data_IF_182556928691
#
_entry.id   IF_182556928691
#
_cell.length_a   1.000
_cell.length_b   1.000
_cell.length_c   1.000
_cell.angle_alpha   90.00
_cell.angle_beta   90.00
_cell.angle_gamma   90.00
#
_symmetry.space_group_name_H-M   'P 1'
#
loop_
_entity.id
_entity.type
_entity.pdbx_description
1 polymer ?
#
# COMPACT_ATOMS: atom_id res chain seq x y z
N UNK A 1 9.21 -4.92 13.79
CA UNK A 1 7.70 -4.96 14.60
C UNK A 1 6.81 -6.24 12.88
N UNK A 2 6.14 -7.10 13.54
CA UNK A 2 6.20 -8.01 12.16
C UNK A 2 4.68 -7.15 11.29
N UNK A 3 4.75 -7.35 10.39
CA UNK A 3 3.66 -6.36 9.76
C UNK A 3 2.45 -7.43 9.53
N UNK A 4 1.47 -6.72 10.30
CA UNK A 4 0.43 -8.03 10.46
C UNK A 4 -0.80 -7.47 8.87
N UNK A 5 -0.90 -7.96 7.91
CA UNK A 5 -2.01 -8.10 6.57
C UNK A 5 -2.99 -8.09 7.40
N UNK A 6 -3.44 -8.59 8.17
CA UNK A 6 -5.13 -8.66 8.92
C UNK A 6 -4.98 -7.15 9.18
N UNK A 7 -4.24 -6.22 10.00
CA UNK A 7 -4.37 -5.15 10.30
C UNK A 7 -4.82 -4.14 9.14
N UNK A 8 -3.23 -4.22 8.13
CA UNK A 8 -3.91 -2.98 7.07
C UNK A 8 -4.93 -2.97 6.07
N UNK A 9 -5.47 -4.79 6.45
CA UNK A 9 -6.64 -5.02 5.84
C UNK A 9 -8.12 -4.40 6.48
N UNK A 10 -8.36 -4.39 7.74
CA UNK A 10 -9.15 -4.10 9.29
C UNK A 10 -9.02 -2.76 8.89
N UNK A 11 -8.07 -1.50 8.70
CA UNK A 11 -7.68 -0.61 8.97
C UNK A 11 -8.50 0.05 7.67
N UNK A 12 -8.34 0.11 6.26
CA UNK A 12 -8.84 0.25 5.19
C UNK A 12 -10.03 0.21 5.13
N UNK A 13 -10.76 -1.32 5.29
CA UNK A 13 -11.74 -1.76 4.93
C UNK A 13 -13.19 -1.50 5.63
N UNK A 14 -12.46 -1.67 7.14
CA UNK A 14 -13.56 -1.06 8.20
C UNK A 14 -13.31 -0.01 8.82
N UNK A 15 -12.37 1.19 8.34
CA UNK A 15 -12.04 2.34 9.04
C UNK A 15 -13.60 2.87 8.83
N UNK A 16 -13.90 3.93 9.98
CA UNK A 16 -15.52 4.50 10.22
C UNK A 16 -14.64 5.91 10.04
N UNK A 17 -13.89 5.77 10.31
CA UNK A 17 -13.46 7.31 10.50
C UNK A 17 -12.62 8.21 9.36
N UNK A 18 -11.99 7.57 8.82
CA UNK A 18 -12.26 8.69 7.37
C UNK A 18 -12.88 8.12 6.35
N UNK A 19 -12.78 9.10 5.13
CA UNK A 19 -13.20 9.46 4.10
C UNK A 19 -12.50 8.15 2.77
N UNK A 20 -13.41 6.55 2.65
CA UNK A 20 -12.38 5.44 2.03
C UNK A 20 -13.14 6.01 0.69
N UNK A 21 -12.21 6.24 -0.34
CA UNK A 21 -12.30 6.11 -1.96
C UNK A 21 -11.82 4.68 -2.66
N UNK A 22 -13.19 4.46 -2.99
CA UNK A 22 -13.19 2.98 -3.62
C UNK A 22 -12.43 2.81 -5.16
N UNK A 23 -11.45 2.59 -5.73
CA UNK A 23 -11.30 2.77 -7.42
C UNK A 23 -11.28 1.32 -7.73
N UNK A 24 -11.75 1.01 -9.21
CA UNK A 24 -11.51 0.02 -9.37
C UNK A 24 -12.84 -0.91 -9.37
N UNK A 25 -12.94 -2.27 -9.66
CA UNK A 25 -14.36 -2.96 -9.79
C UNK A 25 -14.66 -3.58 -8.50
N UNK A 26 -15.88 -2.77 -8.35
CA UNK A 26 -17.23 -3.07 -7.26
C UNK A 26 -17.31 -4.76 -7.25
N UNK A 27 -16.87 -5.61 -8.16
CA UNK A 27 -17.56 -6.64 -7.80
C UNK A 27 -16.62 -7.78 -7.33
N UNK A 28 -15.05 -7.31 -7.27
CA UNK A 28 -13.71 -7.97 -6.70
C UNK A 28 -13.80 -7.63 -5.54
N UNK A 29 -13.86 -5.87 -4.74
CA UNK A 29 -13.92 -5.80 -3.56
C UNK A 29 -15.34 -6.43 -2.87
N UNK A 30 -16.16 -6.68 -3.49
CA UNK A 30 -17.57 -7.37 -2.68
C UNK A 30 -17.24 -8.86 -2.72
N UNK A 31 -16.69 -9.44 -3.43
CA UNK A 31 -15.96 -11.11 -3.52
C UNK A 31 -15.28 -11.31 -2.69
N UNK A 32 -13.63 -10.40 -2.29
CA UNK A 32 -12.58 -10.03 -1.58
C UNK A 32 -13.59 -9.79 0.11
N UNK A 33 -14.70 -8.85 0.10
CA UNK A 33 -14.86 -8.79 1.64
C UNK A 33 -16.02 -9.55 2.27
N UNK A 34 -16.81 -10.23 1.01
CA UNK A 34 -17.09 -12.05 1.35
C UNK A 34 -16.18 -13.05 1.96
N UNK A 35 -14.91 -13.24 1.39
CA UNK A 35 -13.89 -14.03 1.96
C UNK A 35 -13.91 -13.61 2.93
N UNK A 36 -13.50 -12.65 3.64
CA UNK A 36 -13.15 -11.99 4.64
C UNK A 36 -13.86 -12.01 6.20
N UNK A 37 -15.16 -11.78 5.44
CA UNK A 37 -16.49 -11.69 6.10
C UNK A 37 -16.79 -13.50 6.74
N UNK A 38 -16.37 -14.26 5.55
CA UNK A 38 -17.40 -15.69 6.03
C UNK A 38 -16.18 -17.02 5.45
N UNK A 39 -14.96 -16.20 5.95
CA UNK A 39 -14.27 -17.46 5.88
C UNK A 39 -13.24 -17.45 6.58
N UNK A 40 -12.49 -18.53 6.75
CA UNK A 40 -11.50 -18.96 7.52
C UNK A 40 -10.26 -18.09 7.47
N UNK A 41 -9.46 -17.07 8.13
CA UNK A 41 -8.69 -16.33 8.20
C UNK A 41 -7.03 -16.89 8.93
N UNK A 42 -6.43 -17.06 8.48
CA UNK A 42 -4.81 -17.95 9.22
C UNK A 42 -3.91 -16.80 9.31
N UNK A 43 -2.86 -15.92 9.83
CA UNK A 43 -2.34 -15.23 9.53
C UNK A 43 -1.26 -15.98 9.77
N UNK A 44 -0.25 -15.88 8.86
CA UNK A 44 1.14 -16.60 8.94
C UNK A 44 2.13 -15.36 8.51
N UNK A 45 3.54 -16.25 8.44
CA UNK A 45 4.78 -15.03 8.00
C UNK A 45 5.36 -15.32 6.72
N UNK A 46 4.49 -16.37 6.17
CA UNK A 46 5.25 -16.61 4.61
C UNK A 46 4.08 -17.89 4.20
N UNK A 47 2.94 -17.24 3.39
CA UNK A 47 2.41 -16.12 3.34
C UNK A 47 1.95 -15.20 4.34
N UNK A 48 1.90 -13.90 4.66
CA UNK A 48 1.45 -13.23 5.51
C UNK A 48 0.10 -13.64 5.96
N UNK A 49 -1.04 -13.78 5.19
CA UNK A 49 -2.38 -14.47 5.57
C UNK A 49 -2.83 -15.52 4.63
N UNK A 50 -3.76 -16.17 5.04
CA UNK A 50 -4.70 -17.32 3.90
C UNK A 50 -5.99 -16.88 4.57
N UNK A 51 -7.00 -16.56 3.34
CA UNK A 51 -8.44 -17.11 3.16
C UNK A 51 -9.01 -18.20 3.11
N UNK A 52 -9.50 -18.69 3.65
CA UNK A 52 -10.03 -20.43 3.01
C UNK A 52 -11.65 -20.37 3.02
N UNK A 53 -12.54 -19.98 1.89
CA UNK A 53 -13.83 -20.77 2.14
C UNK A 53 -14.33 -21.48 0.82
N UNK A 54 -14.69 -22.47 1.23
CA UNK A 54 -15.43 -23.56 0.35
C UNK A 54 -14.24 -23.97 0.09
N UNK A 55 -13.30 -24.20 -1.20
CA UNK A 55 -12.82 -25.13 -2.05
C UNK A 55 -11.72 -24.19 -2.76
N UNK A 56 -11.57 -22.68 -2.01
CA UNK A 56 -10.92 -21.32 -2.64
C UNK A 56 -9.87 -21.21 -1.34
N UNK A 57 -8.66 -21.40 -1.69
CA UNK A 57 -7.91 -20.08 -0.36
C UNK A 57 -7.05 -19.01 -1.53
N UNK A 58 -7.57 -18.40 -0.62
CA UNK A 58 -6.31 -16.86 -1.20
C UNK A 58 -5.61 -16.48 -0.38
N UNK A 59 -4.67 -16.49 -0.81
CA UNK A 59 -3.37 -16.10 -0.35
C UNK A 59 -2.99 -15.07 -0.01
N UNK A 60 -2.59 -14.23 0.46
CA UNK A 60 -2.80 -12.80 0.63
C UNK A 60 -0.58 -12.15 1.20
N UNK A 61 -0.16 -11.86 0.17
CA UNK A 61 1.34 -11.24 0.67
C UNK A 61 1.30 -9.97 1.06
N UNK A 62 1.36 -9.39 1.76
CA UNK A 62 1.66 -7.96 2.50
C UNK A 62 3.04 -7.26 2.31
N UNK A 63 3.11 -5.85 1.23
CA UNK A 63 4.13 -5.50 1.46
C UNK A 63 4.50 -3.67 1.55
N UNK A 64 4.96 -2.93 1.85
CA UNK A 64 4.89 -1.77 1.41
C UNK A 64 6.05 -0.92 0.40
N UNK A 65 5.54 0.12 -0.20
CA UNK A 65 6.49 0.89 -0.88
C UNK A 65 6.96 2.40 -0.61
N UNK A 66 7.67 3.31 -0.58
CA UNK A 66 7.86 4.28 -0.34
C UNK A 66 8.29 5.20 -1.88
N UNK A 67 7.75 5.83 -2.26
CA UNK A 67 8.03 6.45 -3.21
C UNK A 67 8.96 7.81 -3.11
N UNK A 68 9.49 8.38 -2.22
CA UNK A 68 9.81 9.35 -1.52
C UNK A 68 11.24 9.36 -1.97
N UNK A 69 12.22 7.93 -2.27
CA UNK A 69 13.56 7.51 -2.39
C UNK A 69 13.63 6.78 -3.82
N UNK A 70 14.53 6.62 -4.07
CA UNK A 70 16.13 6.75 -5.32
C UNK A 70 16.37 5.33 -5.05
N UNK A 71 16.44 4.24 -4.39
CA UNK A 71 17.57 2.99 -3.75
C UNK A 71 17.20 2.50 -2.79
N UNK A 72 17.09 1.15 -2.90
CA UNK A 72 16.89 -0.23 -1.74
C UNK A 72 17.25 0.36 -0.41
N UNK A 73 18.65 1.32 0.24
CA UNK A 73 19.30 1.40 1.28
C UNK A 73 18.52 2.22 2.32
N UNK A 74 17.48 2.20 2.03
CA UNK A 74 16.68 2.91 3.05
C UNK A 74 15.96 4.79 2.59
N UNK A 75 15.17 5.15 2.53
CA UNK A 75 14.82 6.41 2.72
C UNK A 75 15.57 7.26 3.36
N UNK A 76 16.11 8.65 2.84
CA UNK A 76 16.92 9.34 3.57
C UNK A 76 15.95 10.50 4.06
N UNK A 77 14.49 10.15 3.82
CA UNK A 77 13.41 10.87 5.02
C UNK A 77 12.99 9.71 6.50
N UNK A 78 13.05 8.47 5.78
CA UNK A 78 13.07 7.90 7.29
C UNK A 78 14.00 7.35 8.21
N UNK A 79 15.66 7.43 7.59
CA UNK A 79 16.44 8.28 8.16
C UNK A 79 16.25 9.34 9.44
N UNK A 80 16.13 10.33 8.94
CA UNK A 80 15.80 12.05 9.36
C UNK A 80 14.50 11.88 10.06
N UNK A 81 13.28 11.14 9.80
CA UNK A 81 12.16 11.13 10.96
C UNK A 81 12.31 10.19 11.92
N UNK A 82 13.35 9.04 11.55
CA UNK A 82 13.58 8.51 12.87
C UNK A 82 14.59 9.28 13.95
N UNK A 83 15.56 10.29 12.97
CA UNK A 83 16.38 10.86 13.40
C UNK A 83 15.89 12.12 14.77
N UNK A 84 14.85 12.72 14.03
CA UNK A 84 13.94 13.71 14.79
C UNK A 84 12.96 13.02 16.06
N UNK A 85 12.59 11.95 15.66
CA UNK A 85 11.40 10.94 16.85
C UNK A 85 12.27 10.65 17.71
N UNK A 86 13.93 10.54 17.42
CA UNK A 86 14.73 10.44 18.83
C UNK A 86 14.90 11.62 19.79
N UNK A 87 15.05 12.87 18.73
CA UNK A 87 15.81 14.16 19.39
C UNK A 87 14.60 14.48 20.46
N UNK A 88 13.05 14.49 19.80
CA UNK A 88 12.16 14.59 19.94
C UNK A 88 12.03 13.51 21.54
N UNK A 89 12.10 12.61 21.88
CA UNK A 89 12.35 11.94 22.39
C UNK A 89 13.06 12.22 23.52
N UNK A 90 14.37 12.22 23.30
CA UNK A 90 15.31 12.62 24.20
C UNK A 90 15.43 14.53 24.90
N UNK A 91 14.54 15.39 24.31
CA UNK A 91 14.22 16.66 24.74
C UNK A 91 12.86 16.95 25.86
N UNK A 92 12.33 15.65 25.71
CA UNK A 92 10.95 15.51 26.14
C UNK A 92 10.92 14.76 27.37
N UNK A 93 12.09 13.67 27.86
CA UNK A 93 12.39 13.12 29.42
C UNK A 93 11.76 14.02 30.22
N UNK A 94 12.34 15.27 30.38
CA UNK A 94 12.57 17.01 31.32
C UNK A 94 11.40 17.81 31.55
N UNK A 95 10.36 17.44 29.93
CA UNK A 95 9.58 18.70 30.18
C UNK A 95 8.19 17.90 30.59
N UNK A 96 7.81 19.12 31.43
CA UNK A 96 5.85 18.51 31.31
C UNK A 96 4.72 19.41 29.93
N UNK A 97 5.44 20.14 29.04
CA UNK A 97 4.75 20.29 27.99
C UNK A 97 6.03 20.76 27.06
N UNK A 98 6.34 20.39 26.15
CA UNK A 98 7.25 20.48 24.89
C UNK A 98 6.31 20.63 23.36
N UNK A 99 6.91 21.83 22.69
CA UNK A 99 6.44 22.20 21.18
C UNK A 99 7.35 21.76 20.44
N UNK A 100 7.92 20.78 19.77
CA UNK A 100 9.05 21.13 18.81
C UNK A 100 8.42 20.89 17.13
N UNK A 101 9.15 21.44 16.17
CA UNK A 101 8.60 21.82 14.63
C UNK A 101 10.03 21.44 13.98
N UNK A 102 10.60 20.21 13.33
CA UNK A 102 11.04 20.06 12.39
C UNK A 102 10.58 19.83 11.21
N UNK A 103 11.11 20.16 10.12
CA UNK A 103 10.65 20.13 8.67
C UNK A 103 12.20 18.87 7.56
N UNK A 104 11.71 17.89 6.88
CA UNK A 104 11.86 17.35 6.10
C UNK A 104 11.40 17.65 5.12
N UNK A 105 12.48 17.64 3.96
CA UNK A 105 12.18 17.96 2.34
C UNK A 105 11.70 16.44 2.14
N UNK A 106 10.65 16.01 1.49
CA UNK A 106 10.47 14.68 0.73
C UNK A 106 9.98 14.97 -0.82
N UNK A 107 10.81 14.24 -1.45
CA UNK A 107 10.44 14.57 -3.22
C UNK A 107 9.68 12.73 -3.61
N UNK A 108 8.55 13.51 -4.20
CA UNK A 108 7.81 12.70 -4.93
C UNK A 108 7.87 12.68 -6.24
N UNK A 109 8.46 11.47 -7.09
CA UNK A 109 8.29 11.18 -9.04
C UNK A 109 7.75 10.17 -9.16
N UNK A 110 6.96 10.66 -10.01
CA UNK A 110 6.20 9.03 -10.66
C UNK A 110 7.47 7.74 -11.30
N UNK A 111 8.66 8.05 -11.70
CA UNK A 111 9.72 7.03 -11.74
C UNK A 111 9.76 6.67 -10.34
N UNK A 112 10.08 7.29 -9.40
CA UNK A 112 10.36 6.75 -7.92
C UNK A 112 9.13 5.23 -7.72
N UNK A 113 7.88 5.89 -7.86
CA UNK A 113 6.60 5.50 -7.55
C UNK A 113 6.90 4.23 -8.21
N UNK A 114 6.96 4.47 -9.61
CA UNK A 114 6.95 2.68 -10.18
C UNK A 114 7.95 1.84 -10.41
N UNK A 115 9.22 2.25 -9.76
CA UNK A 115 10.28 2.07 -9.85
C UNK A 115 10.26 1.14 -8.68
N UNK A 116 9.75 1.77 -7.32
CA UNK A 116 9.61 1.27 -5.98
C UNK A 116 8.39 0.08 -5.87
N UNK A 117 7.83 0.48 -6.73
CA UNK A 117 6.03 -0.65 -6.26
C UNK A 117 6.70 -1.89 -7.79
N UNK A 118 7.25 -1.63 -8.56
CA UNK A 118 7.74 -2.43 -9.70
C UNK A 118 8.73 -3.61 -8.70
N UNK A 119 9.63 -3.48 -7.89
CA UNK A 119 10.82 -3.74 -7.67
C UNK A 119 10.18 -4.31 -6.45
N UNK A 120 9.39 -3.80 -5.85
CA UNK A 120 8.68 -4.57 -4.66
C UNK A 120 7.80 -6.22 -5.39
N UNK A 121 7.24 -5.24 -6.22
CA UNK A 121 6.33 -6.56 -6.60
C UNK A 121 6.80 -7.83 -7.44
N UNK A 122 8.23 -7.65 -7.90
CA UNK A 122 8.68 -8.71 -8.51
C UNK A 122 9.30 -9.76 -7.38
N UNK A 123 10.39 -9.02 -6.26
CA UNK A 123 10.28 -9.72 -5.13
C UNK A 123 9.44 -10.20 -4.69
N UNK A 124 8.35 -10.24 -4.37
CA UNK A 124 7.72 -11.25 -3.36
C UNK A 124 6.77 -11.97 -4.99
N UNK A 125 6.47 -11.34 -5.56
CA UNK A 125 6.49 -12.30 -6.86
C UNK A 125 7.71 -13.54 -7.41
N UNK A 126 8.05 -13.32 -7.20
CA UNK A 126 9.52 -14.93 -7.30
C UNK A 126 9.19 -15.70 -6.24
N UNK A 127 8.48 -15.27 -5.32
CA UNK A 127 8.18 -16.23 -3.21
C UNK A 127 6.85 -17.09 -3.63
N UNK A 128 5.85 -16.85 -4.47
CA UNK A 128 4.73 -17.26 -5.06
C UNK A 128 4.80 -18.82 -4.49
N UNK A 129 5.79 -19.50 -5.37
CA UNK A 129 5.78 -20.82 -5.15
C UNK A 129 6.19 -21.44 -3.91
N UNK A 130 6.56 -20.92 -3.63
CA UNK A 130 6.83 -21.06 -1.72
C UNK A 130 5.76 -21.14 -1.30
N UNK A 131 5.43 -20.04 -1.49
CA UNK A 131 3.94 -19.56 -0.38
C UNK A 131 2.82 -20.95 -0.94
N UNK A 132 2.39 -20.95 -2.15
CA UNK A 132 2.00 -22.65 -2.73
C UNK A 132 2.44 -23.66 -1.99
N UNK A 133 3.38 -24.06 -1.50
CA UNK A 133 4.13 -24.55 -1.70
C UNK A 133 3.87 -24.87 0.26
N UNK A 134 4.39 -23.83 1.12
CA UNK A 134 3.74 -23.84 2.23
C UNK A 134 2.35 -24.07 2.91
N UNK A 135 1.55 -23.66 2.10
CA UNK A 135 -0.02 -24.29 2.57
C UNK A 135 -0.04 -26.07 2.25
N UNK A 136 0.31 -26.64 1.53
CA UNK A 136 0.73 -27.87 1.52
C UNK A 136 1.77 -28.67 2.97
N UNK A 137 3.03 -28.07 2.81
CA UNK A 137 3.61 -28.62 3.57
C UNK A 137 2.97 -28.15 5.03
N UNK A 138 2.37 -27.02 5.73
CA UNK A 138 1.48 -26.97 6.75
C UNK A 138 -0.07 -27.96 6.69
N UNK A 139 -0.43 -28.34 5.60
CA UNK A 139 -1.24 -28.98 5.70
C UNK A 139 -2.91 -28.14 6.03
N UNK A 140 -2.85 -26.67 5.65
CA UNK A 140 -3.58 -25.73 5.49
C UNK A 140 -4.61 -25.76 4.71
N UNK A 141 -4.03 -26.34 3.26
CA UNK A 141 -4.84 -26.64 1.98
C UNK A 141 -4.92 -27.92 1.49
N UNK A 142 -5.67 -28.69 0.76
CA UNK A 142 -5.66 -30.08 0.04
C UNK A 142 -5.10 -29.67 -1.26
N UNK A 143 -4.88 -30.67 -2.20
CA UNK A 143 -4.69 -30.74 -3.61
C UNK A 143 -5.74 -30.66 -4.61
N UNK A 144 -7.07 -30.17 -4.28
CA UNK A 144 -8.50 -30.18 -4.49
C UNK A 144 -8.77 -28.51 -4.26
N UNK A 145 -7.76 -27.55 -3.45
CA UNK A 145 -8.05 -26.03 -3.83
C UNK A 145 -8.21 -25.38 -4.87
N UNK A 146 -8.44 -24.64 -4.82
CA UNK A 146 -8.64 -23.46 -5.64
C UNK A 146 -7.21 -22.38 -5.09
N UNK A 147 -6.38 -21.96 -5.54
CA UNK A 147 -5.61 -21.29 -5.14
C UNK A 147 -5.40 -19.74 -5.87
N UNK A 148 -5.53 -18.75 -5.28
CA UNK A 148 -5.26 -17.45 -5.78
C UNK A 148 -4.47 -17.07 -5.00
N UNK A 149 -4.05 -16.07 -5.79
CA UNK A 149 -2.66 -14.87 -5.02
C UNK A 149 -3.07 -13.47 -5.25
N UNK A 150 -3.17 -12.69 -4.44
CA UNK A 150 -3.23 -11.47 -3.77
C UNK A 150 -2.45 -10.86 -3.08
N UNK A 151 -1.92 -9.61 -3.77
CA UNK A 151 -0.56 -8.79 -3.54
C UNK A 151 -1.31 -8.02 -2.40
N UNK A 152 -1.47 -7.89 -1.34
CA UNK A 152 -1.61 -6.03 -0.70
C UNK A 152 -0.78 -5.56 -0.34
N UNK A 153 -0.93 -4.16 -1.12
CA UNK A 153 0.46 -3.06 -1.39
C UNK A 153 -0.06 -2.19 -0.57
N UNK A 154 0.31 -1.27 -0.09
CA UNK A 154 0.20 0.14 1.17
C UNK A 154 1.60 0.56 0.54
N UNK A 155 0.71 2.05 -0.07
CA UNK A 155 1.68 2.92 -0.20
C UNK A 155 2.16 3.78 1.00
N UNK A 156 3.01 3.64 1.77
CA UNK A 156 3.42 4.35 3.05
C UNK A 156 4.36 5.83 2.35
N UNK A 157 3.96 6.44 1.22
CA UNK A 157 4.81 7.67 1.44
C UNK A 157 4.44 8.89 1.94
N UNK A 158 5.05 9.44 2.51
CA UNK A 158 4.93 10.34 3.98
C UNK A 158 3.58 11.33 2.98
N UNK A 159 3.75 12.24 1.61
CA UNK A 159 2.97 12.82 0.97
C UNK A 159 1.76 12.20 0.39
N UNK A 160 2.11 10.85 0.29
CA UNK A 160 0.90 10.29 -0.57
C UNK A 160 1.32 10.74 -2.47
N UNK A 161 0.70 9.88 -3.48
CA UNK A 161 1.43 9.86 -4.34
C UNK A 161 -0.06 11.05 -5.28
N UNK A 162 0.38 11.95 -5.26
CA UNK A 162 -0.27 13.38 -6.21
C UNK A 162 0.07 13.58 -7.05
N UNK A 163 -0.72 13.66 -8.38
CA UNK A 163 -0.31 14.36 -9.87
C UNK A 163 -0.90 15.78 -9.85
N UNK A 164 -0.69 16.28 -10.62
CA UNK A 164 -1.59 17.46 -11.01
C UNK A 164 -1.35 17.33 -12.73
N UNK A 165 -2.54 17.85 -13.05
CA UNK A 165 -3.17 18.09 -14.41
C UNK A 165 -3.33 19.41 -14.29
N UNK A 166 -2.31 20.18 -14.99
CA UNK A 166 -2.06 21.61 -15.75
C UNK A 166 -2.69 21.76 -17.08
N UNK A 167 -2.68 21.36 -18.02
CA UNK A 167 -2.80 21.03 -19.16
C UNK A 167 -4.43 21.47 -19.53
N UNK A 168 -5.72 21.52 -18.48
CA UNK A 168 -6.69 22.04 -18.32
C UNK A 168 -7.27 23.15 -17.75
N UNK A 169 -6.16 23.81 -17.13
CA UNK A 169 -6.31 25.82 -16.84
C UNK A 169 -7.32 25.53 -15.45
N UNK A 170 -7.08 23.85 -15.08
CA UNK A 170 -7.94 23.52 -13.80
C UNK A 170 -6.10 22.58 -13.58
N UNK A 171 -5.99 23.15 -12.23
CA UNK A 171 -5.21 22.30 -11.19
C UNK A 171 -6.17 21.15 -10.18
N UNK A 172 -6.41 19.94 -11.03
CA UNK A 172 -6.73 18.82 -10.60
C UNK A 172 -5.60 18.00 -9.82
N UNK A 173 -5.81 17.97 -8.43
CA UNK A 173 -5.52 17.23 -7.69
C UNK A 173 -5.96 15.70 -8.02
N UNK A 174 -4.99 14.59 -8.46
CA UNK A 174 -5.35 13.62 -8.38
C UNK A 174 -4.37 12.34 -7.70
N UNK A 175 -4.71 11.29 -6.96
CA UNK A 175 -4.08 10.39 -6.40
C UNK A 175 -3.58 9.57 -7.50
N UNK A 176 -2.11 8.84 -7.44
CA UNK A 176 -1.19 7.75 -7.80
C UNK A 176 -2.29 6.66 -7.65
N UNK A 177 -3.25 5.93 -9.19
CA UNK A 177 -3.70 5.04 -8.76
C UNK A 177 -3.51 3.78 -9.21
N UNK A 178 -2.06 2.95 -9.23
CA UNK A 178 -1.85 1.85 -9.68
C UNK A 178 -2.94 1.14 -10.92
N UNK A 179 -4.15 1.00 -10.94
CA UNK A 179 -5.26 0.61 -11.95
C UNK A 179 -5.32 1.42 -12.89
N UNK A 180 -4.68 2.83 -12.64
CA UNK A 180 -4.62 3.51 -13.69
C UNK A 180 -3.30 3.75 -15.00
N UNK A 181 -2.24 3.06 -13.56
CA UNK A 181 -1.05 3.03 -14.27
C UNK A 181 -0.58 2.21 -15.39
N UNK A 182 -0.29 2.58 -16.80
CA UNK A 182 0.06 1.83 -17.88
C UNK A 182 0.79 0.78 -17.46
N UNK A 183 2.22 0.99 -16.84
CA UNK A 183 3.46 0.23 -16.74
C UNK A 183 2.78 -0.66 -15.17
N UNK A 184 2.11 -0.59 -14.60
CA UNK A 184 1.77 -1.16 -13.48
C UNK A 184 0.71 -2.32 -14.29
N UNK A 185 -0.25 -2.07 -14.99
CA UNK A 185 -1.07 -2.91 -16.00
C UNK A 185 -0.17 -4.02 -16.27
N UNK A 186 0.53 -3.41 -16.95
CA UNK A 186 1.53 -4.04 -17.94
C UNK A 186 2.50 -4.88 -17.14
N UNK A 187 2.83 -4.74 -16.05
CA UNK A 187 3.72 -5.85 -15.14
C UNK A 187 2.93 -6.38 -14.90
N UNK A 188 1.43 -5.92 -14.42
CA UNK A 188 0.79 -7.37 -13.71
C UNK A 188 -0.43 -8.40 -14.74
N UNK A 189 0.02 -7.86 -15.67
CA UNK A 189 -0.26 -8.54 -17.56
C UNK A 189 0.61 -9.47 -17.80
N UNK A 190 2.25 -9.26 -17.36
CA UNK A 190 2.89 -10.43 -17.81
C UNK A 190 3.65 -11.21 -16.24
N UNK A 191 2.52 -11.06 -15.68
CA UNK A 191 2.75 -12.03 -13.82
C UNK A 191 1.41 -12.76 -13.37
N UNK A 192 1.00 -14.11 -14.74
CA UNK A 192 -0.02 -14.35 -14.63
C UNK A 192 -0.50 -15.55 -13.20
N UNK A 193 0.65 -15.65 -12.42
CA UNK A 193 0.04 -16.05 -10.91
C UNK A 193 -0.06 -15.15 -9.74
N UNK A 194 -0.23 -13.93 -10.41
CA UNK A 194 -0.97 -12.86 -9.09
C UNK A 194 -2.84 -12.81 -9.91
N UNK A 195 -3.54 -13.17 -9.15
CA UNK A 195 -4.96 -12.88 -9.48
C UNK A 195 -5.31 -11.83 -9.14
N UNK A 196 -5.38 -11.35 -7.78
CA UNK A 196 -5.94 -10.08 -7.50
C UNK A 196 -4.33 -9.24 -6.66
N UNK A 197 -4.69 -7.79 -7.13
CA UNK A 197 -4.40 -6.37 -6.46
C UNK A 197 -5.16 -5.72 -5.63
N UNK A 198 -4.92 -5.80 -4.16
CA UNK A 198 -5.35 -4.46 -3.63
C UNK A 198 -4.27 -3.19 -3.62
N UNK A 199 -4.51 -2.37 -3.68
CA UNK A 199 -3.35 -1.01 -3.42
C UNK A 199 -4.12 0.11 -2.16
N UNK A 200 -3.70 0.32 -1.07
CA UNK A 200 -3.96 0.76 -0.29
C UNK A 200 -3.23 2.13 -0.04
N UNK A 201 -3.46 3.39 0.01
CA UNK A 201 -2.61 4.56 0.00
C UNK A 201 -3.70 5.51 0.98
N UNK A 202 -2.77 6.46 1.76
CA UNK A 202 -3.29 7.60 2.62
C UNK A 202 -2.89 8.97 2.20
N UNK A 203 -3.60 9.92 2.08
CA UNK A 203 -3.54 11.25 0.99
C UNK A 203 -3.88 12.05 2.28
N UNK A 204 -3.31 12.86 2.95
CA UNK A 204 -3.91 13.80 4.12
C UNK A 204 -4.82 12.85 5.33
N UNK A 205 -6.17 13.32 5.32
CA UNK A 205 -7.05 12.02 5.73
C UNK A 205 -7.96 11.42 5.05
N UNK A 206 -7.36 11.22 4.00
CA UNK A 206 -8.58 10.51 3.17
C UNK A 206 -7.62 8.91 2.67
N UNK A 207 -8.17 8.09 2.56
CA UNK A 207 -7.73 7.06 2.28
C UNK A 207 -8.30 6.14 0.91
N UNK A 208 -7.55 5.38 0.78
CA UNK A 208 -7.85 4.95 -0.96
C UNK A 208 -7.62 3.91 -1.80
N UNK A 209 -8.44 2.99 -1.68
CA UNK A 209 -8.10 1.93 -1.89
C UNK A 209 -8.22 1.14 -3.58
N UNK A 210 -7.74 1.10 -4.07
CA UNK A 210 -7.68 0.49 -5.24
C UNK A 210 -7.27 -1.39 -5.71
N UNK A 211 -8.69 -1.94 -6.02
CA UNK A 211 -8.53 -3.16 -6.27
C UNK A 211 -8.81 -3.21 -7.51
N UNK A 212 -7.74 -4.00 -8.26
CA UNK A 212 -7.52 -4.91 -9.82
C UNK A 212 -7.69 -6.53 -9.37
N UNK A 213 -8.43 -6.86 -10.24
CA UNK A 213 -8.61 -8.09 -10.66
C UNK A 213 -8.19 -8.15 -11.99
N UNK A 214 -7.19 -8.82 -11.88
CA UNK A 214 -6.19 -9.55 -13.14
C UNK A 214 -6.83 -10.07 -14.65
N UNK A 215 -7.78 -10.33 -14.36
CA UNK A 215 -9.15 -10.81 -15.68
C UNK A 215 -9.85 -9.91 -16.24
N UNK A 216 -9.63 -8.50 -15.23
CA UNK A 216 -10.43 -7.16 -15.91
C UNK A 216 -9.34 -6.35 -16.35
N UNK A 217 -7.87 -6.69 -16.70
CA UNK A 217 -6.97 -5.65 -16.95
C UNK A 217 -7.17 -4.87 -18.58
N UNK A 218 -8.50 -5.49 -19.66
CA UNK A 218 -8.32 -4.81 -20.69
C UNK A 218 -9.40 -3.60 -20.08
N UNK A 219 -10.61 -3.93 -19.02
CA UNK A 219 -10.92 -2.70 -18.65
C UNK A 219 -10.57 -1.58 -18.18
N UNK A 220 -9.31 -1.26 -17.55
CA UNK A 220 -8.33 -0.49 -16.68
C UNK A 220 -7.61 0.06 -17.89
N UNK A 221 -7.09 -0.93 -19.06
CA UNK A 221 -6.62 -0.13 -20.02
C UNK A 221 -7.39 0.78 -20.78
N UNK A 222 -8.11 0.82 -20.98
CA UNK A 222 -9.38 1.83 -21.39
C UNK A 222 -9.15 3.33 -20.67
N UNK A 223 -8.91 3.40 -19.17
CA UNK A 223 -9.18 4.24 -18.29
C UNK A 223 -7.77 4.79 -17.84
N UNK A 224 -6.42 4.61 -18.83
CA UNK A 224 -5.46 4.44 -17.84
C UNK A 224 -4.71 6.29 -18.15
N UNK A 225 -4.09 6.36 -17.18
CA UNK A 225 -3.88 8.31 -16.95
C UNK A 225 -2.06 8.01 -17.40
N UNK A 226 -1.90 9.18 -18.27
CA UNK A 226 -0.41 9.32 -18.68
C UNK A 226 0.17 10.52 -17.49
N UNK A 227 0.72 9.58 -16.18
CA UNK A 227 1.11 9.93 -14.99
C UNK A 227 2.71 10.50 -15.46
N UNK A 228 3.37 9.65 -16.21
CA UNK A 228 4.24 10.03 -16.76
C UNK A 228 5.05 11.64 -17.10
N UNK A 229 3.46 12.03 -18.01
CA UNK A 229 3.26 13.25 -18.18
C UNK A 229 3.25 14.45 -17.28
N UNK A 230 2.46 14.12 -16.41
CA UNK A 230 1.82 14.93 -15.44
C UNK A 230 3.15 16.10 -14.41
N UNK A 231 2.74 16.43 -13.88
CA UNK A 231 3.66 17.13 -12.83
C UNK A 231 3.22 16.63 -12.13
N UNK A 232 4.29 16.56 -10.82
CA UNK A 232 4.30 16.05 -9.47
C UNK A 232 4.92 16.95 -8.85
N UNK A 233 4.74 17.33 -7.26
CA UNK A 233 5.39 18.28 -6.43
C UNK A 233 6.55 17.58 -6.21
N UNK A 234 7.46 18.20 -6.44
CA UNK A 234 8.64 17.74 -6.30
C UNK A 234 8.95 17.60 -4.98
N UNK A 235 10.47 18.56 -4.09
CA UNK A 235 10.70 18.27 -2.70
C UNK A 235 9.51 18.85 -1.90
N UNK A 236 8.31 18.56 -1.32
CA UNK A 236 7.57 19.03 -0.22
C UNK A 236 7.92 18.82 1.11
N UNK A 237 8.19 20.34 2.05
CA UNK A 237 8.54 19.83 2.68
C UNK A 237 7.43 19.25 4.02
N UNK A 238 7.74 18.32 4.85
CA UNK A 238 7.11 17.52 5.97
C UNK A 238 7.53 17.78 7.33
N UNK A 239 6.18 18.38 7.60
CA UNK A 239 6.27 19.22 8.82
C UNK A 239 6.22 17.73 10.28
N UNK A 240 7.17 17.94 11.20
CA UNK A 240 7.19 17.19 12.42
C UNK A 240 6.60 17.72 13.54
N UNK A 241 5.29 17.83 14.00
CA UNK A 241 5.15 18.76 15.02
C UNK A 241 4.98 17.42 16.35
N UNK A 242 6.03 17.24 17.08
CA UNK A 242 5.13 16.82 18.99
C UNK A 242 4.50 17.79 19.80
N UNK A 243 3.05 17.90 20.30
CA UNK A 243 2.87 18.17 21.56
C UNK A 243 2.73 17.00 22.45
N UNK A 244 3.67 17.36 24.04
CA UNK A 244 3.00 16.54 24.86
C UNK A 244 2.62 17.19 25.86
N UNK A 245 1.54 17.03 26.21
CA UNK A 245 0.63 17.44 27.72
C UNK A 245 0.81 16.20 28.49
N UNK A 246 0.97 16.64 29.60
CA UNK A 246 0.88 15.87 31.08
C UNK A 246 -0.82 15.83 31.47
N UNK A 247 -0.82 14.57 31.26
CA UNK A 247 -1.33 13.51 31.31
C UNK A 247 -2.90 13.37 32.66
N UNK A 248 -1.55 13.79 33.71
CA UNK A 248 -1.50 13.72 35.22
C UNK A 248 -1.94 14.90 35.94
N UNK A 249 -3.02 15.77 35.60
CA UNK A 249 -3.66 17.06 36.21
C UNK A 249 -5.24 16.89 36.34
#
# INVERSE_FOLDING_TARGET
MKKDASRTLNNYLRSRTNTVYYLGDDSGIRMFSDFLKNGITIDGDEPDMVILKDSTAIVVEHFEFDSSYTNRKGSSYRKDEARIKREIQEKTKDFDEFVHLDTINASFTYENFITNVTENFLDHYSKIEKYKRNLFDKNIIKEDYDVKIMFLIEDVSPIGSMAFDINKNKVEELPVVLALSPEFLDLLANHRDVDFVMCCSCVGNNEYVCFIDRDDISSYKECQCDYANMKFFGNQPVVFAGCFIDSDN
#
